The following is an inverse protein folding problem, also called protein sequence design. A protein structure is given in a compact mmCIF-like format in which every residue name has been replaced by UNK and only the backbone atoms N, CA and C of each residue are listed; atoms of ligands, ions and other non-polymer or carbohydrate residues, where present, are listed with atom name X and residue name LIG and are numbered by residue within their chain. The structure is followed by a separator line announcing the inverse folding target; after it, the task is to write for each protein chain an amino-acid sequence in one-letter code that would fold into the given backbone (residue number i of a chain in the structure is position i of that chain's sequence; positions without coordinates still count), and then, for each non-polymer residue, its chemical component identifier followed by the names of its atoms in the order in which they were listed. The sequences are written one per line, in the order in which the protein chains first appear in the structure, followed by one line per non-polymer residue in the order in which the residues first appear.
data_IF_993797184884
#
_entry.id   IF_993797184884
#
_cell.length_a   1.000
_cell.length_b   1.000
_cell.length_c   1.000
_cell.angle_alpha   90.00
_cell.angle_beta   90.00
_cell.angle_gamma   90.00
#
_symmetry.space_group_name_H-M   'P 1'
#
loop_
_entity.id
_entity.type
_entity.pdbx_description
1 polymer ?
#
# COMPACT_ATOMS: atom_id res chain seq x y z
N UNK A 1 -15.32 3.46 18.03
CA UNK A 1 -15.77 3.38 16.67
C UNK A 1 -15.83 1.69 16.01
N UNK A 2 -15.29 0.77 15.90
CA UNK A 2 -15.43 -0.53 15.65
C UNK A 2 -16.37 -1.01 16.51
N UNK A 3 -16.19 -0.77 17.51
CA UNK A 3 -17.34 -1.26 19.15
C UNK A 3 -18.58 -0.71 18.43
N UNK A 4 -18.84 0.59 18.58
CA UNK A 4 -20.60 1.24 17.94
C UNK A 4 -21.33 0.20 16.89
N UNK A 5 -19.99 0.14 15.70
CA UNK A 5 -21.00 0.27 14.23
C UNK A 5 -21.45 -2.10 14.51
N UNK A 6 -20.28 -2.75 15.65
CA UNK A 6 -21.17 -4.11 16.03
C UNK A 6 -22.51 -4.40 16.83
N UNK A 7 -23.23 -2.80 16.98
CA UNK A 7 -24.31 -2.91 18.38
C UNK A 7 -25.32 -2.78 17.32
N UNK A 8 -25.43 -2.31 15.91
CA UNK A 8 -26.71 -1.94 15.55
C UNK A 8 -26.73 -2.88 14.08
N UNK A 9 -26.21 -4.16 13.62
CA UNK A 9 -26.23 -4.79 13.18
C UNK A 9 -25.57 -4.25 11.28
N UNK A 10 -25.43 -2.71 11.46
CA UNK A 10 -24.80 -2.67 10.30
C UNK A 10 -23.41 -3.24 9.83
N UNK A 11 -23.11 -4.02 8.66
CA UNK A 11 -21.62 -4.27 8.02
C UNK A 11 -20.50 -3.45 8.28
N UNK A 12 -19.83 -3.81 8.80
CA UNK A 12 -18.19 -3.39 8.45
C UNK A 12 -17.38 -3.29 7.51
N UNK A 13 -16.70 -2.36 7.08
CA UNK A 13 -16.17 -2.37 6.54
C UNK A 13 -15.29 -3.83 6.36
N UNK A 14 -14.77 -4.81 7.42
CA UNK A 14 -14.03 -5.98 7.00
C UNK A 14 -15.34 -6.74 6.79
N UNK A 15 -16.47 -7.01 7.18
CA UNK A 15 -17.60 -7.51 6.26
C UNK A 15 -17.44 -7.58 4.90
N UNK A 16 -17.66 -6.20 4.39
CA UNK A 16 -17.88 -6.01 3.04
C UNK A 16 -16.56 -6.57 2.23
N UNK A 17 -15.68 -6.24 2.77
CA UNK A 17 -14.09 -6.50 2.07
C UNK A 17 -13.94 -8.42 2.07
N UNK A 18 -14.41 -8.72 3.55
CA UNK A 18 -14.54 -10.35 3.08
C UNK A 18 -15.58 -10.91 2.07
N UNK A 19 -16.80 -10.43 2.05
CA UNK A 19 -17.73 -10.82 1.07
C UNK A 19 -17.49 -10.78 -0.28
N UNK A 20 -16.50 -9.53 -0.76
CA UNK A 20 -16.21 -9.55 -1.73
C UNK A 20 -15.21 -10.18 -2.28
N UNK A 21 -13.81 -10.70 -1.20
CA UNK A 21 -13.03 -11.55 -1.39
C UNK A 21 -13.32 -12.87 -1.82
N UNK A 22 -14.54 -13.05 -1.19
CA UNK A 22 -15.36 -14.37 -1.13
C UNK A 22 -15.73 -14.84 -2.60
N UNK A 23 -16.43 -14.24 -3.01
CA UNK A 23 -17.15 -13.78 -4.51
C UNK A 23 -16.23 -13.54 -5.23
N UNK A 24 -15.30 -12.62 -4.89
CA UNK A 24 -13.88 -12.71 -6.28
C UNK A 24 -13.55 -13.54 -6.45
N UNK A 25 -13.13 -14.50 -5.73
CA UNK A 25 -12.50 -15.56 -5.53
C UNK A 25 -13.37 -17.03 -6.42
N UNK A 26 -14.53 -16.97 -5.51
CA UNK A 26 -15.32 -18.28 -6.55
C UNK A 26 -15.64 -18.29 -7.68
N UNK A 27 -15.96 -16.71 -8.58
CA UNK A 27 -16.29 -16.01 -9.59
C UNK A 27 -15.20 -15.91 -10.61
N UNK A 28 -13.70 -16.20 -10.14
CA UNK A 28 -11.91 -16.39 -11.06
C UNK A 28 -11.96 -17.55 -10.95
N UNK A 29 -11.65 -18.16 -10.07
CA UNK A 29 -11.22 -19.89 -10.01
C UNK A 29 -12.53 -21.07 -10.30
N UNK A 30 -13.50 -20.42 -9.74
CA UNK A 30 -14.87 -21.78 -9.89
C UNK A 30 -15.83 -21.19 -11.13
N UNK A 31 -15.62 -20.10 -11.84
CA UNK A 31 -16.29 -19.71 -12.49
C UNK A 31 -17.73 -19.43 -12.62
N UNK A 32 -17.78 -19.24 -10.77
CA UNK A 32 -19.59 -19.37 -10.23
C UNK A 32 -19.80 -17.38 -10.86
N UNK A 33 -20.85 -18.14 -11.59
CA UNK A 33 -22.16 -16.43 -12.13
C UNK A 33 -22.78 -16.16 -11.23
N UNK A 34 -23.46 -17.14 -10.17
CA UNK A 34 -24.23 -16.11 -8.74
C UNK A 34 -22.68 -15.38 -7.97
N UNK A 35 -21.76 -16.33 -7.64
CA UNK A 35 -20.94 -15.56 -7.22
C UNK A 35 -20.43 -14.12 -8.26
N UNK A 36 -20.23 -13.86 -9.22
CA UNK A 36 -20.21 -12.90 -10.03
C UNK A 36 -21.33 -11.77 -9.58
N UNK A 37 -22.27 -12.10 -9.69
CA UNK A 37 -23.48 -11.16 -9.60
C UNK A 37 -23.51 -10.83 -7.95
N UNK A 38 -23.16 -11.92 -7.13
CA UNK A 38 -23.11 -11.39 -5.68
C UNK A 38 -21.80 -10.59 -5.15
N UNK A 39 -20.74 -10.12 -6.16
CA UNK A 39 -19.53 -9.36 -6.10
C UNK A 39 -20.21 -7.91 -6.52
N UNK A 40 -20.62 -7.71 -7.47
CA UNK A 40 -21.66 -6.46 -7.72
C UNK A 40 -22.32 -6.11 -7.24
N UNK A 41 -23.18 -6.70 -6.51
CA UNK A 41 -24.38 -6.36 -5.57
C UNK A 41 -23.82 -5.79 -4.01
N UNK A 42 -22.64 -6.41 -3.83
CA UNK A 42 -21.45 -6.00 -2.54
C UNK A 42 -21.33 -4.75 -2.54
N UNK A 43 -20.67 -4.59 -4.26
CA UNK A 43 -19.99 -3.46 -4.66
C UNK A 43 -21.02 -2.35 -5.07
N UNK A 44 -22.19 -2.54 -5.38
CA UNK A 44 -22.85 -1.92 -5.03
C UNK A 44 -23.70 -0.80 -4.04
N UNK A 45 -23.72 -1.80 -3.10
CA UNK A 45 -23.87 -1.48 -1.58
C UNK A 45 -22.93 -0.55 -0.99
N UNK A 46 -21.89 -1.32 -1.37
CA UNK A 46 -20.29 -0.22 -0.58
C UNK A 46 -20.46 1.05 -1.13
N UNK A 47 -20.99 1.54 -2.56
CA UNK A 47 -21.23 2.64 -3.06
C UNK A 47 -22.71 3.21 -2.52
N UNK A 48 -23.53 2.47 -1.88
CA UNK A 48 -24.30 3.53 -1.29
C UNK A 48 -24.03 3.45 0.02
N UNK A 49 -23.35 2.58 0.91
CA UNK A 49 -23.15 2.85 1.88
C UNK A 49 -21.72 4.47 2.41
N UNK A 50 -21.02 4.67 0.62
CA UNK A 50 -20.41 6.11 0.66
C UNK A 50 -18.93 5.77 0.41
N UNK A 51 -18.92 4.20 -0.41
CA UNK A 51 -17.69 4.40 -1.30
C UNK A 51 -17.44 4.40 -2.06
N UNK A 52 -17.64 6.13 -2.72
CA UNK A 52 -18.55 6.57 -4.14
C UNK A 52 -17.38 7.57 -4.37
N UNK A 53 -17.30 7.90 -5.34
CA UNK A 53 -16.53 9.09 -6.30
C UNK A 53 -17.17 10.58 -5.25
N UNK A 54 -16.31 11.11 -4.62
CA UNK A 54 -16.60 12.53 -4.22
C UNK A 54 -17.33 12.49 -2.87
N UNK A 55 -17.36 11.05 -2.31
CA UNK A 55 -18.14 11.16 -1.15
C UNK A 55 -17.07 11.66 0.03
N UNK A 56 -17.57 12.14 1.18
CA UNK A 56 -17.37 12.70 2.77
C UNK A 56 -16.94 11.57 3.41
N UNK A 57 -16.90 10.65 3.18
CA UNK A 57 -16.71 9.68 4.51
C UNK A 57 -15.80 9.18 5.61
N UNK A 58 -14.48 10.65 5.01
CA UNK A 58 -13.03 10.51 5.84
C UNK A 58 -12.09 11.09 4.78
N UNK A 59 -11.07 10.59 5.36
CA UNK A 59 -9.49 10.81 4.99
C UNK A 59 -9.51 9.58 3.98
N UNK A 60 -8.91 9.62 3.22
CA UNK A 60 -8.66 8.45 2.37
C UNK A 60 -7.67 7.32 2.99
N UNK A 61 -6.67 8.04 3.68
CA UNK A 61 -5.53 7.29 4.33
C UNK A 61 -5.93 6.84 5.21
N UNK A 62 -6.74 7.13 6.26
CA UNK A 62 -7.71 6.77 7.46
C UNK A 62 -8.17 5.52 6.82
N UNK A 63 -9.19 5.81 5.88
CA UNK A 63 -10.07 4.67 5.54
C UNK A 63 -9.29 3.45 4.23
N UNK A 64 -8.39 4.00 4.32
CA UNK A 64 -7.16 2.67 3.68
C UNK A 64 -7.12 1.93 4.07
N UNK A 65 -6.95 2.04 5.38
CA UNK A 65 -6.65 0.58 6.12
C UNK A 65 -8.31 -0.60 6.51
N UNK A 66 -9.15 0.35 5.78
CA UNK A 66 -10.68 -0.56 6.00
C UNK A 66 -11.15 -1.01 4.64
N UNK A 67 -10.28 -0.22 3.40
CA UNK A 67 -10.57 -0.97 1.90
C UNK A 67 -9.64 -1.43 1.30
N UNK A 68 -8.35 -1.84 1.16
CA UNK A 68 -7.30 -2.26 0.94
C UNK A 68 -8.04 -3.63 -0.21
N UNK A 69 -8.72 -4.64 0.74
CA UNK A 69 -8.85 -5.73 -0.22
C UNK A 69 -9.71 -5.62 -1.39
N UNK A 70 -10.66 -4.23 -1.65
CA UNK A 70 -11.46 -3.59 -2.39
C UNK A 70 -10.44 -4.52 -3.52
N UNK A 71 -9.42 -3.46 -3.78
CA UNK A 71 -8.81 -2.88 -4.70
C UNK A 71 -8.03 -4.26 -5.39
N UNK A 72 -7.67 -5.55 -4.49
CA UNK A 72 -7.07 -6.48 -4.93
C UNK A 72 -8.47 -7.52 -5.34
N UNK A 73 -9.49 -7.30 -5.16
CA UNK A 73 -10.93 -7.94 -6.06
C UNK A 73 -11.34 -7.68 -7.21
N UNK A 74 -11.40 -5.76 -6.97
CA UNK A 74 -11.62 -5.12 -7.71
C UNK A 74 -10.37 -5.84 -9.14
N UNK A 75 -9.15 -6.14 -8.90
CA UNK A 75 -8.22 -6.14 -10.36
C UNK A 75 -8.40 -7.85 -10.66
N UNK A 76 -8.46 -8.96 -9.57
CA UNK A 76 -9.54 -10.50 -9.86
C UNK A 76 -10.48 -10.09 -10.58
N UNK A 77 -11.47 -9.19 -10.42
CA UNK A 77 -12.81 -8.86 -10.94
C UNK A 77 -12.85 -8.12 -12.46
N UNK A 78 -11.64 -7.91 -12.53
CA UNK A 78 -11.41 -5.99 -13.85
C UNK A 78 -12.47 -6.30 -14.83
N UNK A 79 -11.51 -7.54 -15.39
CA UNK A 79 -12.01 -7.58 -16.79
C UNK A 79 -13.88 -8.11 -16.55
N UNK A 80 -14.53 -8.39 -15.89
CA UNK A 80 -16.26 -8.31 -15.56
C UNK A 80 -16.42 -6.89 -15.53
N UNK A 81 -15.61 -5.93 -14.39
CA UNK A 81 -15.63 -4.59 -14.41
C UNK A 81 -15.95 -3.84 -15.64
N UNK A 82 -15.02 -3.83 -16.75
CA UNK A 82 -14.94 -3.53 -17.60
C UNK A 82 -16.45 -3.89 -18.74
N UNK A 83 -16.72 -4.93 -18.42
CA UNK A 83 -17.94 -5.10 -19.12
C UNK A 83 -19.44 -4.46 -18.58
N UNK A 84 -19.24 -4.54 -17.17
CA UNK A 84 -20.89 -3.86 -16.36
C UNK A 84 -21.35 -2.40 -16.53
N UNK A 85 -22.12 -1.98 -16.96
CA UNK A 85 -23.13 -0.91 -17.19
C UNK A 85 -22.73 0.19 -16.31
N UNK A 86 -22.11 -0.66 -14.54
CA UNK A 86 -21.76 0.82 -13.52
C UNK A 86 -20.14 0.82 -13.83
N UNK A 87 -19.37 0.17 -14.54
CA UNK A 87 -18.08 0.23 -15.27
C UNK A 87 -17.30 1.87 -14.52
N UNK A 88 -18.00 2.67 -15.25
CA UNK A 88 -17.49 4.73 -15.01
C UNK A 88 -17.43 4.82 -13.59
N UNK A 89 -18.45 4.61 -13.08
CA UNK A 89 -18.96 4.39 -11.47
C UNK A 89 -17.87 3.79 -10.65
N UNK A 90 -17.59 2.31 -10.75
CA UNK A 90 -16.59 1.76 -10.02
C UNK A 90 -15.27 2.17 -10.30
N UNK A 91 -14.71 1.88 -11.38
CA UNK A 91 -13.17 2.86 -11.80
C UNK A 91 -13.04 4.29 -11.23
N UNK A 92 -14.34 4.98 -11.17
CA UNK A 92 -13.72 6.96 -10.66
C UNK A 92 -13.97 6.35 -9.34
N UNK A 93 -14.51 5.79 -8.57
CA UNK A 93 -14.51 5.36 -7.09
C UNK A 93 -13.39 4.89 -6.51
N UNK A 94 -12.80 3.89 -7.29
CA UNK A 94 -11.59 3.25 -6.79
C UNK A 94 -10.54 4.06 -6.96
N UNK A 95 -10.37 5.15 -7.95
CA UNK A 95 -9.41 5.91 -8.42
C UNK A 95 -9.75 7.18 -7.22
N UNK A 96 -10.99 7.49 -6.84
CA UNK A 96 -11.09 8.53 -5.89
C UNK A 96 -10.63 7.79 -4.18
N UNK A 97 -10.93 6.99 -4.01
CA UNK A 97 -10.48 6.43 -3.10
C UNK A 97 -8.93 6.51 -2.71
N UNK A 98 -8.40 5.15 -3.90
CA UNK A 98 -7.11 5.23 -3.95
C UNK A 98 -6.21 6.87 -3.40
N UNK A 99 -7.19 7.89 -3.62
CA UNK A 99 -6.32 9.17 -3.98
C UNK A 99 -5.16 9.57 -5.22
N UNK A 100 -5.57 8.45 -6.15
CA UNK A 100 -4.65 8.40 -7.34
C UNK A 100 -4.32 10.24 -8.26
N UNK A 101 -5.21 11.00 -7.35
CA UNK A 101 -4.90 12.14 -8.44
C UNK A 101 -3.79 12.84 -7.82
N UNK A 102 -3.26 12.35 -6.21
CA UNK A 102 -1.97 13.19 -5.79
C UNK A 102 -0.69 12.39 -6.72
N UNK A 103 -0.62 11.68 -7.64
CA UNK A 103 0.21 11.24 -8.53
C UNK A 103 0.45 11.60 -9.31
N UNK A 104 -0.44 13.07 -10.16
CA UNK A 104 -0.43 14.11 -10.91
C UNK A 104 0.76 14.70 -10.97
N UNK A 105 1.44 15.17 -9.65
CA UNK A 105 2.68 16.13 -9.15
C UNK A 105 3.56 15.14 -8.12
N UNK A 106 4.68 15.62 -8.64
CA UNK A 106 6.36 15.24 -7.49
C UNK A 106 5.31 15.47 -5.95
N UNK A 107 5.43 14.23 -5.01
CA UNK A 107 4.88 14.39 -3.37
C UNK A 107 5.66 15.89 -2.86
N UNK A 108 5.06 16.81 -2.51
CA UNK A 108 5.44 17.56 -1.19
C UNK A 108 5.76 17.64 -0.39
N UNK A 109 6.98 17.71 0.36
CA UNK A 109 8.15 17.29 1.66
C UNK A 109 6.42 17.83 2.49
N UNK A 110 6.42 17.69 3.86
CA UNK A 110 6.05 18.15 4.83
C UNK A 110 4.23 17.85 5.18
N UNK A 111 4.28 16.46 4.49
CA UNK A 111 2.92 15.83 4.81
C UNK A 111 3.16 14.58 6.05
N UNK A 112 2.56 14.91 7.23
CA UNK A 112 2.81 13.93 8.35
C UNK A 112 1.87 12.61 8.16
N UNK A 113 0.95 12.51 7.29
CA UNK A 113 0.40 11.36 6.88
C UNK A 113 0.99 10.54 5.48
N UNK A 114 2.04 10.72 5.52
CA UNK A 114 2.58 10.17 3.91
C UNK A 114 2.79 8.87 4.21
N UNK A 115 3.58 8.26 6.01
CA UNK A 115 3.58 6.92 6.06
C UNK A 115 2.36 6.22 6.31
N UNK A 116 0.82 6.92 6.12
CA UNK A 116 -0.30 6.05 6.35
C UNK A 116 -0.94 6.10 4.37
N UNK A 117 -0.03 7.00 3.68
CA UNK A 117 -0.41 7.47 2.51
C UNK A 117 0.23 5.83 1.70
N UNK A 118 1.33 5.83 2.24
CA UNK A 118 2.39 4.73 1.62
C UNK A 118 2.56 2.88 2.00
N UNK A 119 1.79 3.29 3.38
CA UNK A 119 0.82 1.67 3.97
C UNK A 119 -0.36 1.44 3.31
N UNK A 120 -1.16 2.50 3.29
CA UNK A 120 -2.52 1.84 3.26
C UNK A 120 -3.44 2.11 1.47
N UNK A 121 -2.41 3.32 0.71
CA UNK A 121 -3.09 3.40 -0.27
C UNK A 121 -1.89 3.31 -1.58
N UNK A 122 -0.97 2.76 -1.48
CA UNK A 122 0.24 2.53 -2.64
C UNK A 122 0.15 1.40 -3.63
N UNK A 123 -0.63 0.23 -2.94
CA UNK A 123 -1.07 -0.57 -3.48
C UNK A 123 -2.59 -0.33 -4.55
N UNK A 124 -3.32 0.53 -3.83
CA UNK A 124 -4.91 0.74 -4.28
C UNK A 124 -4.44 1.69 -5.64
N UNK A 125 -3.26 2.94 -5.41
CA UNK A 125 -3.12 4.01 -6.35
C UNK A 125 -1.96 2.17 -7.31
N UNK A 126 -1.46 1.65 -7.08
CA UNK A 126 -1.06 0.85 -8.44
C UNK A 126 -2.62 0.24 -9.15
N UNK A 127 -3.34 -0.71 -8.43
CA UNK A 127 -4.11 -1.27 -8.98
C UNK A 127 -4.84 -0.32 -9.61
N UNK A 128 -5.32 1.15 -9.27
CA UNK A 128 -6.08 1.59 -9.97
C UNK A 128 -5.67 2.71 -11.53
N UNK A 129 -3.79 2.80 -11.01
CA UNK A 129 -3.68 2.87 -12.15
C UNK A 129 -3.57 2.23 -13.39
N UNK A 130 -3.12 0.70 -12.95
CA UNK A 130 -3.76 -0.39 -14.02
C UNK A 130 -4.61 -0.51 -14.51
N UNK A 131 -5.74 -0.22 -14.01
CA UNK A 131 -6.96 -0.29 -13.86
C UNK A 131 -7.89 0.83 -14.90
N UNK A 132 -7.01 1.71 -15.63
CA UNK A 132 -7.16 2.63 -16.98
C UNK A 132 -7.58 2.01 -17.91
N UNK A 133 -8.84 1.56 -18.56
CA UNK A 133 -9.35 1.04 -20.11
C UNK A 133 -7.69 1.32 -21.18
N UNK A 134 -7.78 2.40 -21.29
CA UNK A 134 -7.00 3.28 -22.10
C UNK A 134 -5.36 3.06 -21.95
N UNK A 135 -4.84 2.13 -22.73
CA UNK A 135 -3.60 2.35 -22.37
C UNK A 135 -2.60 2.98 -22.30
N UNK A 136 -2.67 4.61 -23.27
CA UNK A 136 -1.42 5.78 -22.64
C UNK A 136 -2.52 6.64 -21.52
N UNK A 137 -3.35 6.05 -20.69
CA UNK A 137 -3.71 6.94 -19.28
C UNK A 137 -3.56 5.87 -18.42
N UNK A 138 -3.07 4.52 -18.49
CA UNK A 138 -2.91 3.51 -17.47
C UNK A 138 -0.66 3.92 -17.75
N UNK A 139 -0.52 4.09 -18.67
CA UNK A 139 1.29 4.74 -18.76
C UNK A 139 1.55 5.60 -17.79
N UNK A 140 0.60 6.62 -18.53
CA UNK A 140 0.58 8.07 -17.53
C UNK A 140 0.59 8.00 -16.10
N UNK A 141 -0.11 7.05 -15.90
CA UNK A 141 -0.82 7.06 -14.42
C UNK A 141 0.15 6.58 -13.44
N UNK A 142 1.04 5.10 -14.35
CA UNK A 142 1.80 4.60 -13.74
C UNK A 142 3.06 5.26 -13.82
N UNK A 143 3.48 5.87 -15.06
CA UNK A 143 4.80 7.03 -14.78
C UNK A 143 4.43 8.21 -13.34
N UNK A 144 2.90 8.93 -13.47
CA UNK A 144 2.89 9.71 -11.91
C UNK A 144 2.94 9.15 -10.86
N UNK A 145 2.88 7.38 -10.65
CA UNK A 145 2.74 7.05 -9.55
C UNK A 145 4.17 6.88 -9.26
N UNK A 146 5.11 6.37 -9.91
CA UNK A 146 6.57 5.61 -9.68
C UNK A 146 7.44 7.53 -9.47
N UNK A 147 6.79 8.46 -10.41
CA UNK A 147 7.42 9.82 -10.04
C UNK A 147 6.74 10.27 -8.48
N UNK A 148 5.81 10.38 -8.35
CA UNK A 148 5.36 10.49 -6.68
C UNK A 148 5.70 10.04 -5.83
N UNK A 149 6.14 8.60 -5.81
CA UNK A 149 6.03 8.03 -4.57
C UNK A 149 8.05 7.62 -4.54
N UNK A 150 9.02 8.15 -5.74
CA UNK A 150 10.24 8.47 -5.95
C UNK A 150 10.51 9.60 -5.16
N UNK A 151 9.63 10.64 -5.31
CA UNK A 151 9.50 11.77 -4.70
C UNK A 151 9.58 12.23 -3.45
N UNK A 152 8.23 11.30 -3.20
CA UNK A 152 7.92 11.20 -1.67
C UNK A 152 9.09 10.26 -0.52
N UNK A 153 10.05 9.62 -1.07
CA UNK A 153 10.76 8.54 -0.54
C UNK A 153 12.38 9.54 -0.25
N UNK A 154 12.30 10.96 -0.29
CA UNK A 154 13.30 11.96 0.25
C UNK A 154 13.43 12.37 1.87
N UNK A 155 14.40 12.21 2.12
CA UNK A 155 14.81 12.61 3.56
C UNK A 155 13.78 13.98 4.01
N UNK A 156 13.04 13.72 5.05
CA UNK A 156 12.64 15.06 5.63
C UNK A 156 13.30 15.43 7.15
N UNK A 157 13.12 16.93 7.08
CA UNK A 157 14.12 17.64 7.89
C UNK A 157 13.09 17.63 9.21
N UNK A 158 13.88 17.79 10.25
CA UNK A 158 13.08 17.64 11.71
C UNK A 158 12.11 16.55 12.24
N UNK A 159 10.84 16.86 12.82
CA UNK A 159 9.78 16.03 12.70
C UNK A 159 8.97 16.05 11.95
N UNK A 160 8.93 16.33 10.79
CA UNK A 160 7.95 16.06 9.62
C UNK A 160 7.94 14.37 9.52
N UNK A 161 7.22 13.64 9.09
CA UNK A 161 6.83 12.17 8.85
C UNK A 161 7.75 12.22 7.19
N UNK A 162 7.94 11.04 7.14
CA UNK A 162 9.10 10.01 6.08
C UNK A 162 10.29 9.71 6.80
N UNK A 163 11.30 9.32 5.93
CA UNK A 163 12.39 8.78 6.13
C UNK A 163 13.77 9.98 6.69
N UNK A 164 14.45 9.43 7.27
CA UNK A 164 15.16 10.08 7.83
C UNK A 164 16.77 9.81 7.52
N UNK A 165 17.78 11.12 7.51
CA UNK A 165 19.29 10.39 6.93
C UNK A 165 19.53 9.26 7.82
N UNK A 166 19.72 8.69 8.91
CA UNK A 166 19.68 8.17 9.81
C UNK A 166 18.74 6.68 9.13
N UNK A 167 18.09 6.84 8.32
CA UNK A 167 17.22 5.65 7.96
C UNK A 167 15.59 5.41 8.37
N UNK A 168 15.72 6.56 9.88
CA UNK A 168 14.78 5.80 10.82
C UNK A 168 13.06 6.87 10.21
N UNK A 169 12.15 5.95 10.43
CA UNK A 169 11.13 6.66 9.40
C UNK A 169 9.77 6.94 10.63
N UNK A 170 9.55 8.92 10.33
CA UNK A 170 8.97 9.75 11.45
C UNK A 170 7.58 9.51 10.92
N UNK A 171 6.70 9.58 12.11
CA UNK A 171 5.40 9.25 12.00
C UNK A 171 4.97 9.93 13.41
N UNK A 172 3.81 11.16 12.72
CA UNK A 172 3.17 11.81 14.21
C UNK A 172 3.94 12.23 15.20
N UNK A 173 5.27 13.13 14.61
CA UNK A 173 6.45 14.02 14.87
C UNK A 173 7.55 13.24 15.51
N UNK A 174 7.65 12.01 15.66
CA UNK A 174 8.89 11.30 16.31
C UNK A 174 9.28 9.70 15.43
N UNK A 175 10.15 8.54 15.67
CA UNK A 175 10.65 7.37 14.63
C UNK A 175 9.30 6.66 15.49
N UNK A 176 8.64 5.79 14.82
CA UNK A 176 7.55 5.00 14.94
C UNK A 176 7.69 3.78 13.95
N UNK A 177 8.44 2.69 14.80
CA UNK A 177 8.12 1.26 13.82
C UNK A 177 7.40 0.45 13.72
N UNK A 178 6.45 0.99 14.21
CA UNK A 178 4.72 0.20 14.47
C UNK A 178 4.45 0.58 12.96
N UNK A 179 4.61 2.00 12.35
CA UNK A 179 4.01 2.47 10.94
C UNK A 179 4.92 1.91 10.08
N UNK A 180 6.32 1.93 10.29
CA UNK A 180 7.59 1.49 9.36
C UNK A 180 7.03 0.05 8.74
N UNK A 181 6.94 -0.72 9.64
CA UNK A 181 6.52 -2.34 9.40
C UNK A 181 5.79 -2.42 8.00
N UNK A 182 4.43 -1.84 8.05
CA UNK A 182 3.70 -1.69 7.21
C UNK A 182 3.87 -0.95 5.82
N UNK A 183 4.57 -0.31 5.94
CA UNK A 183 5.03 0.86 4.88
C UNK A 183 6.02 -0.56 3.81
N UNK A 184 7.05 -0.56 5.14
CA UNK A 184 8.34 -1.11 4.28
C UNK A 184 7.77 -2.56 3.81
N UNK A 185 7.08 -3.28 4.25
CA UNK A 185 5.71 -4.30 3.37
C UNK A 185 4.95 -3.83 1.88
N UNK A 186 4.40 -2.92 2.15
CA UNK A 186 4.50 -2.21 0.73
C UNK A 186 5.08 -2.07 -0.25
N UNK A 187 5.91 -1.03 -0.04
CA UNK A 187 7.00 -0.34 -0.63
C UNK A 187 7.76 -1.56 -1.45
N UNK A 188 8.28 -2.87 -0.60
CA UNK A 188 8.87 -3.82 -0.86
C UNK A 188 7.74 -4.71 -2.18
N UNK A 189 6.46 -4.91 -1.71
CA UNK A 189 5.95 -5.24 -3.04
C UNK A 189 5.41 -4.60 -3.81
N UNK A 190 5.89 -2.99 -4.13
CA UNK A 190 5.66 -2.11 -5.23
C UNK A 190 6.78 -2.40 -5.98
N UNK A 191 8.50 -2.32 -4.86
CA UNK A 191 9.38 -2.52 -5.70
C UNK A 191 9.57 -3.82 -6.33
N UNK A 192 9.22 -4.90 -5.94
CA UNK A 192 8.86 -6.26 -6.62
C UNK A 192 8.05 -6.43 -7.63
N UNK A 193 7.10 -5.73 -7.87
CA UNK A 193 6.16 -5.06 -9.41
C UNK A 193 6.82 -4.51 -10.27
N UNK A 194 7.28 -3.48 -9.93
CA UNK A 194 7.99 -2.33 -10.76
C UNK A 194 9.48 -2.69 -11.28
N UNK A 195 10.14 -3.02 -10.74
CA UNK A 195 11.68 -3.85 -10.45
C UNK A 195 11.89 -3.99 -11.99
N UNK A 196 12.89 -2.93 -12.71
CA UNK A 196 13.25 -3.85 -14.00
C UNK A 196 12.07 -3.42 -15.30
N UNK A 197 11.08 -2.58 -14.83
CA UNK A 197 10.12 -1.88 -15.72
C UNK A 197 10.71 -0.30 -15.74
N UNK A 198 9.84 0.01 -16.91
CA UNK A 198 9.86 1.70 -16.72
C UNK A 198 9.32 2.31 -15.68
N UNK A 199 8.79 1.83 -14.63
CA UNK A 199 7.96 2.36 -13.64
C UNK A 199 8.58 2.06 -12.39
N UNK A 200 9.88 1.80 -12.62
CA UNK A 200 10.98 1.89 -11.20
C UNK A 200 11.34 2.97 -10.15
N UNK A 201 11.19 2.84 -9.46
CA UNK A 201 11.52 4.11 -8.65
C UNK A 201 12.78 4.15 -8.80
N UNK A 202 13.37 5.57 -8.39
CA UNK A 202 14.61 6.30 -9.12
C UNK A 202 15.59 5.42 -8.18
N UNK A 203 16.86 5.24 -8.75
CA UNK A 203 17.76 4.76 -7.85
C UNK A 203 18.23 5.33 -6.71
N UNK A 204 17.95 7.11 -6.32
CA UNK A 204 17.95 7.66 -5.09
C UNK A 204 16.88 7.49 -4.04
N UNK A 205 15.82 6.79 -4.68
CA UNK A 205 14.65 6.50 -3.38
C UNK A 205 14.60 4.94 -3.53
N UNK A 206 14.93 4.63 -3.90
CA UNK A 206 15.81 2.74 -3.64
C UNK A 206 16.57 3.10 -2.27
N UNK A 207 17.71 3.74 -2.72
CA UNK A 207 18.55 4.27 -1.65
C UNK A 207 17.92 4.48 -0.34
N UNK A 208 17.48 5.40 -0.39
CA UNK A 208 16.34 5.86 0.94
C UNK A 208 15.93 5.03 1.12
N UNK A 209 14.67 4.43 0.38
CA UNK A 209 14.59 3.15 1.50
C UNK A 209 15.58 2.00 1.71
N UNK A 210 15.99 1.59 1.22
CA UNK A 210 16.95 0.68 1.35
C UNK A 210 17.78 1.05 2.93
N UNK A 211 18.01 2.18 3.31
CA UNK A 211 18.10 3.08 4.70
C UNK A 211 17.15 2.91 6.01
N UNK A 212 15.86 2.75 5.38
CA UNK A 212 15.38 2.26 6.02
C UNK A 212 14.51 0.75 6.73
N UNK A 213 14.96 0.23 5.79
CA UNK A 213 15.46 -1.43 5.91
C UNK A 213 16.54 -1.36 6.89
N UNK A 214 17.32 -1.10 6.62
CA UNK A 214 18.47 -1.27 7.53
C UNK A 214 18.60 -0.77 8.90
N UNK A 215 17.72 0.29 9.03
CA UNK A 215 17.58 1.07 10.02
C UNK A 215 16.66 0.06 11.14
N UNK A 216 15.21 -0.38 10.51
CA UNK A 216 14.12 -1.03 10.71
C UNK A 216 14.92 -2.40 11.49
N UNK A 217 16.17 -3.15 10.58
CA UNK A 217 16.73 -4.04 11.37
C UNK A 217 17.64 -4.22 12.52
N UNK A 218 18.22 -2.62 12.26
CA UNK A 218 18.75 -2.22 13.43
C UNK A 218 18.50 -2.30 14.78
N UNK A 219 17.24 -1.82 15.04
CA UNK A 219 16.16 -1.35 16.02
C UNK A 219 15.47 -2.91 16.48
N UNK A 220 15.55 -3.72 15.85
CA UNK A 220 14.86 -4.98 16.09
C UNK A 220 16.02 -6.29 16.56
N UNK A 221 15.83 -6.64 18.26
CA UNK A 221 16.41 -7.85 18.45
C UNK A 221 15.53 -9.02 17.82
N UNK A 222 16.21 -9.86 16.85
CA UNK A 222 15.67 -10.64 15.56
C UNK A 222 14.40 -10.10 14.97
N UNK A 223 13.34 -10.10 15.42
CA UNK A 223 11.84 -9.02 14.51
C UNK A 223 11.41 -8.22 15.62
N UNK A 224 11.59 -8.36 16.58
CA UNK A 224 11.25 -7.43 17.84
C UNK A 224 11.72 -6.18 17.80
N UNK A 225 11.37 -5.43 18.08
CA UNK A 225 11.71 -3.71 18.62
C UNK A 225 11.46 -3.91 20.20
N UNK A 226 12.12 -2.66 21.06
CA UNK A 226 11.62 -2.50 22.21
C UNK A 226 10.52 -1.33 22.65
N UNK A 227 10.12 -1.95 23.66
CA UNK A 227 8.96 -0.94 24.16
C UNK A 227 9.26 0.87 24.19
N UNK A 228 10.15 1.02 24.20
CA UNK A 228 10.43 2.36 24.44
C UNK A 228 10.44 3.42 23.22
N UNK A 229 10.44 2.31 22.12
CA UNK A 229 10.41 3.02 20.78
C UNK A 229 9.23 2.53 20.08
N UNK A 230 7.97 1.72 20.97
CA UNK A 230 6.72 0.83 20.14
C UNK A 230 5.32 1.79 20.35
N UNK A 231 5.96 3.46 20.56
CA UNK A 231 4.65 4.58 20.50
C UNK A 231 3.76 3.88 21.23
N UNK A 232 2.35 4.66 20.68
CA UNK A 232 1.34 4.29 21.54
C UNK A 232 0.45 2.62 21.56
N UNK A 233 1.35 1.41 21.06
CA UNK A 233 1.04 -0.02 20.99
C UNK A 233 2.17 -0.39 21.35
N UNK A 234 2.75 -0.41 22.86
CA UNK A 234 3.54 -0.84 23.68
C UNK A 234 4.03 -2.33 23.75
N UNK A 235 2.79 -2.98 23.66
CA UNK A 235 3.20 -4.14 23.26
C UNK A 235 2.79 -5.34 22.16
N UNK A 236 3.09 -4.33 20.98
CA UNK A 236 2.84 -4.74 19.34
C UNK A 236 4.21 -4.80 18.85
N UNK A 237 5.49 -4.43 19.29
CA UNK A 237 6.64 -4.32 19.08
C UNK A 237 7.53 -5.34 17.84
N UNK A 238 6.75 -5.90 17.13
CA UNK A 238 7.25 -6.96 16.08
C UNK A 238 7.07 -6.67 14.07
N UNK A 239 8.03 -6.87 13.73
CA UNK A 239 7.92 -7.60 12.24
C UNK A 239 6.94 -8.64 12.09
N UNK A 240 5.73 -8.59 11.31
CA UNK A 240 5.55 -9.66 10.75
C UNK A 240 5.89 -10.47 9.50
N UNK A 241 5.40 -11.19 9.08
CA UNK A 241 5.53 -12.79 8.13
C UNK A 241 6.06 -11.60 6.95
N UNK A 242 4.98 -10.56 6.20
CA UNK A 242 5.08 -9.57 5.13
C UNK A 242 6.01 -8.38 5.03
N UNK A 243 6.34 -8.25 6.82
CA UNK A 243 7.51 -7.30 6.71
C UNK A 243 8.86 -7.90 6.73
N UNK A 244 9.04 -9.10 6.69
CA UNK A 244 10.31 -9.95 6.71
C UNK A 244 10.46 -10.17 5.25
N UNK A 245 9.74 -10.69 4.62
CA UNK A 245 9.34 -11.00 3.21
C UNK A 245 9.94 -9.71 2.23
N UNK A 246 9.46 -8.61 2.76
CA UNK A 246 9.67 -7.07 2.27
C UNK A 246 11.27 -7.15 1.62
N UNK A 247 12.19 -7.61 2.97
CA UNK A 247 13.50 -7.82 2.69
C UNK A 247 13.83 -8.42 1.93
N UNK A 248 13.34 -9.22 1.19
CA UNK A 248 13.68 -10.25 -0.29
C UNK A 248 13.39 -9.68 -1.35
N UNK A 249 12.22 -9.07 -1.04
CA UNK A 249 11.65 -8.36 -2.34
C UNK A 249 12.59 -7.31 -2.69
N UNK A 250 13.05 -5.99 -1.83
CA UNK A 250 14.10 -5.36 -1.96
C UNK A 250 15.50 -5.46 -2.46
N UNK A 251 15.97 -6.88 -1.65
CA UNK A 251 17.13 -7.57 -2.34
C UNK A 251 17.33 -8.18 -3.96
N UNK A 252 16.26 -8.52 -3.89
CA UNK A 252 16.06 -9.06 -5.04
C UNK A 252 15.98 -8.03 -6.51
N UNK A 253 15.91 -6.92 -6.41
CA UNK A 253 15.65 -5.64 -6.89
C UNK A 253 16.86 -5.03 -7.35
N UNK A 254 18.14 -5.69 -7.14
CA UNK A 254 19.45 -5.58 -7.49
C UNK A 254 20.28 -4.79 -6.60
N UNK A 255 21.27 -4.87 -6.57
CA UNK A 255 22.05 -4.27 -5.98
C UNK A 255 22.73 -2.33 -5.86
N UNK A 256 21.81 -2.02 -4.97
CA UNK A 256 22.17 -0.48 -5.08
C UNK A 256 23.73 -0.15 -4.08
N UNK A 257 24.03 -0.43 -4.02
CA UNK A 257 25.58 0.15 -3.69
C UNK A 257 26.39 0.10 -5.02
N UNK A 258 25.58 0.15 -6.34
CA UNK A 258 26.55 0.68 -7.96
C UNK A 258 27.13 -0.28 -7.85
N UNK A 259 27.22 -1.98 -7.53
CA UNK A 259 28.46 -2.85 -8.27
C UNK A 259 28.24 -3.57 -9.11
N UNK A 260 26.47 -3.64 -9.26
CA UNK A 260 25.79 -4.26 -10.93
C UNK A 260 25.78 -5.56 -10.02
N UNK A 261 25.28 -6.51 -8.85
CA UNK A 261 25.26 -7.65 -8.55
C UNK A 261 23.49 -7.84 -8.74
N UNK A 262 23.21 -8.58 -9.25
CA UNK A 262 22.18 -8.80 -9.32
C UNK A 262 20.59 -9.22 -7.98
N UNK A 263 21.57 -8.44 -7.25
CA UNK A 263 20.50 -8.96 -5.66
C UNK A 263 21.58 -7.85 -4.91
N UNK A 264 20.63 -7.27 -3.75
CA UNK A 264 21.83 -6.85 -2.69
C UNK A 264 22.17 -7.97 -1.86
N UNK A 265 23.34 -7.89 -1.51
CA UNK A 265 23.76 -9.12 -0.35
C UNK A 265 23.50 -8.59 0.84
N UNK A 266 23.88 -7.30 1.06
CA UNK A 266 22.93 -7.07 2.43
C UNK A 266 21.53 -7.34 2.88
N UNK A 267 20.78 -6.69 2.47
CA UNK A 267 19.06 -6.89 2.75
C UNK A 267 19.30 -8.19 2.60
N UNK A 268 19.90 -8.99 1.70
CA UNK A 268 19.47 -10.67 1.81
C UNK A 268 20.20 -11.17 2.87
N UNK A 269 21.48 -10.80 3.24
CA UNK A 269 22.09 -11.32 4.27
C UNK A 269 21.31 -11.32 5.53
N UNK A 270 20.17 -9.87 5.31
CA UNK A 270 19.18 -9.19 6.87
C UNK A 270 18.33 -10.46 6.70
N UNK A 271 17.47 -10.71 5.53
CA UNK A 271 16.27 -11.36 5.40
C UNK A 271 16.82 -12.84 5.91
N UNK A 272 17.93 -13.41 5.52
CA UNK A 272 18.47 -14.21 5.80
C UNK A 272 18.32 -14.72 7.61
N UNK A 273 18.53 -14.06 8.58
CA UNK A 273 18.70 -13.62 10.06
C UNK A 273 17.25 -13.27 10.72
N UNK A 274 15.96 -13.22 9.72
CA UNK A 274 15.51 -12.96 10.43
C UNK A 274 13.70 -14.09 10.14
N UNK A 275 14.46 -14.88 9.14
CA UNK A 275 13.53 -16.68 9.15
C UNK A 275 14.56 -17.58 9.88
#
# INVERSE_FOLDING_TARGET
RQEQDKKKGEMSWNDIETMLAGFAYDACYNQNETSKKNYFTVFDYAIDQGFAFGSGMGTNHHYGHQIRKIYTTAWLMRNEIYKHPHRDVYLSTLRFWAALQETRQPCSPGRDELLDSWHTLLMAKLISAMMFPDANRQEQALNGLSRWLSSSLRYTPGTIGGIKVDGTTFHHGGFYPGYTTGVLATIGQFIAFTNGTEFELTEEARQHIKSAFIAMRNYCNFYEWGIGISGRHPFGGKMGSEDIEAFANIALSGDLSGRGDAFDHGLAADYLRLI
#
